data_IF_998536117343
#
_entry.id   IF_998536117343
#
_cell.length_a   1.000
_cell.length_b   1.000
_cell.length_c   1.000
_cell.angle_alpha   90.00
_cell.angle_beta   90.00
_cell.angle_gamma   90.00
#
_symmetry.space_group_name_H-M   'P 1'
#
loop_
_entity.id
_entity.type
_entity.pdbx_description
1 polymer ?
#
# COMPACT_ATOMS: atom_id res chain seq x y z
N UNK A 1 -20.97 18.31 9.01
CA UNK A 1 -19.99 17.06 9.65
C UNK A 1 -20.67 16.39 8.78
N UNK A 2 -19.44 15.56 8.04
CA UNK A 2 -20.03 14.45 7.31
C UNK A 2 -19.18 13.44 7.96
N UNK A 3 -19.98 11.93 8.22
CA UNK A 3 -19.26 10.92 8.56
C UNK A 3 -19.33 10.24 8.53
N UNK A 4 -18.33 8.67 7.43
CA UNK A 4 -18.61 7.25 7.18
C UNK A 4 -17.86 6.76 7.71
N UNK A 5 -18.42 6.49 9.02
CA UNK A 5 -17.62 5.40 9.92
C UNK A 5 -18.37 3.96 10.18
N UNK A 6 -17.98 2.76 9.88
CA UNK A 6 -18.65 1.85 10.11
C UNK A 6 -19.41 1.17 11.27
N UNK A 7 -21.25 1.15 11.03
CA UNK A 7 -21.71 1.29 11.83
C UNK A 7 -22.33 0.08 11.72
N UNK A 8 -22.30 -1.31 12.37
CA UNK A 8 -23.14 -2.55 12.24
C UNK A 8 -24.33 -2.97 11.40
N UNK A 9 -23.59 -3.54 10.34
CA UNK A 9 -24.55 -4.24 9.28
C UNK A 9 -26.09 -4.26 9.53
N UNK A 10 -26.61 -3.75 8.48
CA UNK A 10 -28.15 -3.01 8.31
C UNK A 10 -28.96 -5.06 7.23
N UNK A 11 -28.37 -5.66 7.61
CA UNK A 11 -28.79 -7.17 6.93
C UNK A 11 -30.49 -6.93 6.82
N UNK A 12 -30.80 -5.91 7.52
CA UNK A 12 -32.72 -5.98 7.92
C UNK A 12 -33.15 -5.58 6.46
N UNK A 13 -32.22 -4.69 5.86
CA UNK A 13 -32.60 -3.92 4.52
C UNK A 13 -32.47 -4.44 3.45
N UNK A 14 -32.12 -5.19 3.18
CA UNK A 14 -31.69 -6.28 2.11
C UNK A 14 -30.92 -5.27 0.71
N UNK A 15 -30.08 -4.39 1.44
CA UNK A 15 -29.04 -3.72 0.46
C UNK A 15 -27.68 -4.23 0.52
N UNK A 16 -26.66 -4.34 -0.16
CA UNK A 16 -25.67 -4.53 0.14
C UNK A 16 -24.52 -3.71 0.88
N UNK A 17 -23.96 -4.04 1.77
CA UNK A 17 -23.52 -3.49 2.84
C UNK A 17 -22.29 -2.11 1.99
N UNK A 18 -21.77 -2.91 1.04
CA UNK A 18 -21.32 -2.28 -0.08
C UNK A 18 -22.01 -0.72 -1.01
N UNK A 19 -23.51 -1.13 -1.36
CA UNK A 19 -23.93 -0.09 -1.81
C UNK A 19 -24.23 1.04 -0.91
N UNK A 20 -24.75 0.53 0.06
CA UNK A 20 -25.08 1.44 1.28
C UNK A 20 -23.64 2.29 1.38
N UNK A 21 -22.38 2.02 1.56
CA UNK A 21 -21.21 2.81 1.97
C UNK A 21 -20.81 4.04 0.59
N UNK A 22 -21.53 3.62 -0.66
CA UNK A 22 -21.41 4.26 -1.86
C UNK A 22 -22.19 4.87 -1.84
N UNK A 23 -23.19 4.97 -1.30
CA UNK A 23 -24.26 5.85 -1.20
C UNK A 23 -24.26 7.10 -0.40
N UNK A 24 -23.54 6.70 1.07
CA UNK A 24 -22.80 7.24 1.67
C UNK A 24 -22.24 8.59 1.53
N UNK A 25 -20.86 7.54 0.64
CA UNK A 25 -19.53 8.13 -0.02
C UNK A 25 -20.60 9.70 -1.12
N UNK A 26 -21.31 9.00 -1.99
CA UNK A 26 -21.82 9.42 -3.03
C UNK A 26 -22.79 11.10 -1.91
N UNK A 27 -23.39 11.01 -0.92
CA UNK A 27 -24.14 12.19 -0.42
C UNK A 27 -23.13 12.82 -0.01
N UNK A 28 -21.68 12.55 0.65
CA UNK A 28 -20.56 13.41 1.32
C UNK A 28 -20.01 14.41 0.08
N UNK A 29 -19.83 13.33 -0.83
CA UNK A 29 -19.30 13.90 -2.13
C UNK A 29 -20.27 15.24 -2.82
N UNK A 30 -21.74 14.73 -2.88
CA UNK A 30 -22.42 15.82 -3.22
C UNK A 30 -22.74 17.32 -2.76
N UNK A 31 -22.65 17.56 -1.55
CA UNK A 31 -22.70 17.66 -0.10
C UNK A 31 -21.30 18.48 0.46
N UNK A 32 -20.48 18.05 0.61
CA UNK A 32 -19.55 18.46 1.43
C UNK A 32 -18.91 20.14 0.27
N UNK A 33 -18.21 20.68 1.45
CA UNK A 33 -18.01 22.04 1.16
C UNK A 33 -16.59 22.19 2.09
N UNK A 34 -16.01 23.80 1.66
CA UNK A 34 -14.29 23.87 2.10
C UNK A 34 -14.73 24.07 3.56
N UNK A 35 -16.01 24.40 4.04
CA UNK A 35 -16.10 24.28 5.22
C UNK A 35 -16.52 23.31 6.21
N UNK A 36 -16.72 22.16 5.64
CA UNK A 36 -17.02 20.80 5.86
C UNK A 36 -15.90 20.23 6.66
N UNK A 37 -16.25 19.17 7.98
CA UNK A 37 -15.25 18.01 7.97
C UNK A 37 -15.92 17.15 7.78
N UNK A 38 -15.22 16.08 6.91
CA UNK A 38 -15.43 14.74 6.38
C UNK A 38 -14.38 13.68 7.62
N UNK A 39 -15.29 12.86 8.04
CA UNK A 39 -14.25 11.23 8.78
C UNK A 39 -14.97 10.38 7.88
N UNK A 40 -13.90 9.62 6.80
CA UNK A 40 -14.09 8.61 6.47
C UNK A 40 -13.27 7.23 6.93
N UNK A 41 -13.98 6.09 7.05
CA UNK A 41 -13.41 5.21 7.62
C UNK A 41 -13.51 3.88 6.83
N UNK A 42 -12.60 3.60 6.52
CA UNK A 42 -12.68 1.52 5.67
C UNK A 42 -13.20 2.18 4.09
N UNK A 43 -13.47 2.82 3.27
CA UNK A 43 -13.89 2.54 2.35
C UNK A 43 -13.15 2.17 1.27
N UNK A 44 -14.20 1.17 0.49
CA UNK A 44 -13.88 -0.03 -0.74
C UNK A 44 -13.63 -1.15 0.10
N UNK A 45 -13.80 -1.43 1.30
CA UNK A 45 -13.69 -2.61 1.81
C UNK A 45 -14.64 -3.60 1.59
N UNK A 46 -16.07 -3.55 0.86
CA UNK A 46 -16.74 -4.74 0.89
C UNK A 46 -17.13 -5.19 -0.83
N UNK A 47 -15.73 -4.57 -1.72
CA UNK A 47 -15.96 -4.85 -3.17
C UNK A 47 -14.17 -5.44 -3.16
N UNK A 48 -13.43 -6.02 -4.43
CA UNK A 48 -12.43 -6.65 -4.95
C UNK A 48 -11.34 -5.21 -4.40
N UNK A 49 -10.14 -6.02 -4.01
CA UNK A 49 -9.21 -5.34 -3.32
C UNK A 49 -8.44 -3.89 -4.66
N UNK A 50 -8.52 -3.97 -5.70
CA UNK A 50 -8.08 -3.37 -6.67
C UNK A 50 -9.07 -2.42 -7.03
N UNK A 51 -10.64 -2.44 -7.01
CA UNK A 51 -11.76 -1.75 -7.16
C UNK A 51 -12.19 -0.91 -5.55
N UNK A 52 -12.01 -1.07 -4.36
CA UNK A 52 -11.89 -0.65 -3.28
C UNK A 52 -10.69 0.22 -3.34
N UNK A 53 -9.76 0.11 -3.49
CA UNK A 53 -8.38 0.81 -3.27
C UNK A 53 -8.40 2.07 -4.79
N UNK A 54 -9.20 1.79 -5.93
CA UNK A 54 -9.11 2.72 -6.83
C UNK A 54 -10.14 3.61 -6.30
N UNK A 55 -11.62 3.16 -6.30
CA UNK A 55 -12.62 4.65 -5.54
C UNK A 55 -12.39 4.80 -4.34
N UNK A 56 -11.65 4.55 -3.22
CA UNK A 56 -10.93 5.05 -1.80
C UNK A 56 -9.76 6.23 -2.67
N UNK A 57 -9.01 5.79 -3.15
CA UNK A 57 -8.29 7.04 -4.52
C UNK A 57 -8.80 8.02 -4.62
N UNK A 58 -9.56 7.73 -5.89
CA UNK A 58 -10.55 8.66 -6.24
C UNK A 58 -11.04 9.64 -5.30
N UNK A 59 -11.55 9.31 -4.39
CA UNK A 59 -12.69 9.69 -3.30
C UNK A 59 -11.51 10.54 -2.39
N UNK A 60 -10.08 10.50 -2.14
CA UNK A 60 -9.28 11.21 -1.68
C UNK A 60 -9.13 12.29 -2.37
N UNK A 61 -9.09 11.93 -3.75
CA UNK A 61 -8.51 13.20 -4.45
C UNK A 61 -9.84 14.41 -4.49
N UNK A 62 -10.61 13.52 -4.88
CA UNK A 62 -12.25 14.49 -5.19
C UNK A 62 -12.69 15.52 -3.91
N UNK A 63 -12.09 14.86 -2.96
CA UNK A 63 -12.21 15.60 -1.32
C UNK A 63 -10.79 16.72 -1.33
N UNK A 64 -9.22 16.25 -1.51
CA UNK A 64 -8.90 17.12 -1.69
C UNK A 64 -8.73 18.78 -2.46
N UNK A 65 -9.05 18.21 -3.74
CA UNK A 65 -8.92 19.10 -4.74
C UNK A 65 -10.34 19.75 -5.28
N UNK A 66 -11.35 19.59 -4.11
CA UNK A 66 -12.72 20.48 -4.21
C UNK A 66 -12.32 22.11 -3.93
N UNK A 67 -13.03 22.84 -4.66
CA UNK A 67 -12.87 24.06 -4.66
C UNK A 67 -11.44 24.60 -4.39
N UNK A 68 -10.39 24.03 -4.96
CA UNK A 68 -8.61 24.34 -4.80
C UNK A 68 -8.00 24.90 -3.46
N UNK A 69 -9.24 24.24 -2.41
CA UNK A 69 -8.78 24.53 -0.92
C UNK A 69 -8.64 23.10 -0.76
N UNK A 70 -9.65 22.41 -1.14
CA UNK A 70 -10.11 21.12 -0.61
C UNK A 70 -10.61 20.68 0.95
N UNK A 71 -11.08 19.80 1.09
CA UNK A 71 -12.06 19.59 2.61
C UNK A 71 -11.23 19.28 3.93
N UNK A 72 -11.47 19.50 4.79
CA UNK A 72 -10.98 18.67 5.93
C UNK A 72 -11.58 17.56 6.10
N UNK A 73 -10.28 16.58 5.73
CA UNK A 73 -10.90 15.20 5.76
C UNK A 73 -10.15 14.52 6.97
N UNK A 74 -10.67 13.70 7.50
CA UNK A 74 -9.57 12.63 8.37
C UNK A 74 -10.17 11.06 7.37
N UNK A 75 -8.68 10.41 6.69
CA UNK A 75 -9.24 9.12 6.16
C UNK A 75 -8.52 8.08 7.05
N UNK A 76 -9.07 7.49 7.94
CA UNK A 76 -8.74 6.25 7.67
C UNK A 76 -8.60 4.70 6.98
N UNK A 77 -7.65 4.39 6.52
CA UNK A 77 -7.89 3.13 5.72
C UNK A 77 -6.60 2.30 6.08
N UNK A 78 -6.88 0.67 5.73
CA UNK A 78 -5.91 -0.09 5.24
C UNK A 78 -4.99 -0.19 3.86
N UNK A 79 -5.69 0.75 2.98
CA UNK A 79 -4.56 0.37 2.06
C UNK A 79 -3.29 1.28 2.25
N UNK A 80 -2.55 0.57 2.04
CA UNK A 80 -0.58 1.23 1.95
C UNK A 80 -0.55 2.22 0.96
N UNK A 81 -1.04 1.94 -0.13
CA UNK A 81 -0.70 3.19 -1.09
C UNK A 81 -1.53 4.42 -1.48
N UNK A 82 -2.48 4.42 -0.77
CA UNK A 82 -3.06 5.51 -0.36
C UNK A 82 -2.43 6.32 0.31
N UNK A 83 -1.13 6.10 0.54
CA UNK A 83 -0.31 6.55 1.56
C UNK A 83 1.06 7.78 0.36
N UNK A 84 0.55 7.58 -0.86
CA UNK A 84 1.78 7.92 -1.71
C UNK A 84 0.74 9.40 -2.18
N UNK A 85 -0.16 9.35 -1.69
CA UNK A 85 -1.34 10.59 -2.40
C UNK A 85 -0.39 11.53 -1.81
N UNK A 86 0.37 11.43 -0.52
CA UNK A 86 0.96 12.66 0.26
C UNK A 86 2.20 13.31 -0.64
N UNK A 87 2.58 12.33 -1.47
CA UNK A 87 4.00 12.91 -2.37
C UNK A 87 3.76 13.43 -3.94
N UNK A 88 2.50 13.48 -4.17
CA UNK A 88 1.49 14.59 -5.28
C UNK A 88 0.66 15.53 -4.88
N UNK A 89 0.18 15.47 -3.43
CA UNK A 89 -1.04 15.88 -3.06
C UNK A 89 -0.42 16.72 -1.90
N UNK A 90 -0.68 18.27 -1.80
CA UNK A 90 1.18 18.93 -0.29
C UNK A 90 0.20 19.26 0.16
N UNK A 91 -1.47 18.94 0.39
CA UNK A 91 -2.15 19.39 1.62
C UNK A 91 -2.36 17.66 2.16
N UNK A 92 -2.00 17.15 1.47
CA UNK A 92 -1.96 15.29 2.18
C UNK A 92 -0.96 15.17 3.57
N UNK A 93 -1.38 14.99 4.92
CA UNK A 93 -0.35 14.09 5.65
C UNK A 93 -0.27 12.89 5.83
N UNK A 94 0.47 11.90 6.12
CA UNK A 94 0.20 10.23 7.08
C UNK A 94 0.12 10.79 7.91
N UNK A 95 -0.24 9.83 8.83
CA UNK A 95 -0.45 9.75 10.32
C UNK A 95 -0.54 7.87 10.50
N UNK A 96 -0.28 7.47 11.37
CA UNK A 96 -0.39 6.34 11.63
C UNK A 96 -0.24 5.77 13.54
N UNK A 97 -0.70 5.09 13.75
CA UNK A 97 -1.26 4.65 15.63
C UNK A 97 0.52 3.79 15.76
N UNK A 98 0.95 4.32 16.44
CA UNK A 98 2.21 3.69 17.10
C UNK A 98 2.01 2.19 17.51
N UNK A 99 2.98 1.37 17.02
CA UNK A 99 3.27 0.42 17.53
C UNK A 99 4.57 0.14 18.26
N UNK A 100 4.94 -0.65 19.27
CA UNK A 100 6.19 -1.32 19.76
C UNK A 100 6.22 -2.90 19.80
N UNK A 101 7.53 -3.46 19.10
CA UNK A 101 7.47 -4.48 19.19
C UNK A 101 8.67 -4.97 20.92
N UNK A 102 7.87 -6.03 21.46
CA UNK A 102 8.56 -6.52 22.69
C UNK A 102 8.01 -8.14 22.63
N UNK A 103 9.75 -8.79 22.86
CA UNK A 103 9.67 -10.25 22.68
C UNK A 103 8.08 -11.05 22.23
N UNK A 104 8.68 -10.87 20.50
CA UNK A 104 7.52 -11.10 19.61
C UNK A 104 6.16 -11.01 19.51
N UNK A 105 5.57 -10.02 20.55
CA UNK A 105 4.56 -9.09 20.66
C UNK A 105 4.11 -8.29 20.31
N UNK A 106 2.83 -7.54 19.95
CA UNK A 106 2.23 -6.15 19.30
C UNK A 106 2.23 -5.24 20.57
N UNK A 107 2.63 -4.35 20.79
CA UNK A 107 1.58 -3.12 21.85
C UNK A 107 1.51 -1.86 20.80
N UNK A 108 0.20 -1.70 21.26
CA UNK A 108 -0.14 -0.54 20.26
C UNK A 108 -0.37 0.37 21.74
N UNK A 109 0.83 1.82 21.07
CA UNK A 109 0.66 2.64 22.11
C UNK A 109 -0.25 4.19 21.66
N UNK A 110 -1.49 3.63 21.43
CA UNK A 110 -2.50 4.66 21.09
C UNK A 110 -2.46 6.20 20.84
N UNK A 111 -1.25 6.43 20.26
CA UNK A 111 -0.27 7.46 20.04
C UNK A 111 -0.71 7.30 18.62
N UNK A 112 -1.37 9.16 17.92
CA UNK A 112 -0.77 8.98 16.27
C UNK A 112 0.32 9.44 16.28
N UNK A 113 1.17 8.98 15.41
CA UNK A 113 2.61 9.75 14.82
C UNK A 113 2.38 9.83 13.43
N UNK A 114 3.19 10.91 12.87
CA UNK A 114 3.47 10.97 11.52
C UNK A 114 4.17 10.31 11.01
N UNK A 115 3.69 9.92 9.42
CA UNK A 115 4.26 8.65 8.55
C UNK A 115 3.43 7.79 8.12
N UNK A 116 3.25 7.07 7.42
CA UNK A 116 2.94 6.27 6.56
C UNK A 116 3.34 4.72 7.59
N UNK A 117 2.36 4.14 7.56
CA UNK A 117 2.45 2.54 8.67
C UNK A 117 3.36 1.63 7.54
N UNK A 118 4.52 1.46 8.48
CA UNK A 118 5.88 0.41 7.53
C UNK A 118 5.30 -0.85 7.43
N UNK A 119 4.14 -1.25 7.94
CA UNK A 119 4.11 -2.81 7.70
C UNK A 119 2.47 -3.05 7.87
N UNK A 120 1.50 -4.09 7.54
CA UNK A 120 0.81 -4.70 8.14
C UNK A 120 1.12 -5.57 9.26
N UNK A 121 -0.20 -5.61 10.43
CA UNK A 121 0.14 -6.45 11.67
C UNK A 121 -0.89 -7.68 11.81
N UNK A 122 -1.49 -7.85 11.13
CA UNK A 122 -2.95 -8.84 10.76
C UNK A 122 -2.51 -9.78 11.64
N UNK A 123 -1.32 -10.58 11.35
CA UNK A 123 -1.18 -12.03 11.71
C UNK A 123 -0.93 -11.79 13.50
N UNK A 124 -0.21 -10.64 13.69
CA UNK A 124 0.06 -10.58 14.71
C UNK A 124 -1.28 -9.79 15.80
N UNK A 125 -2.08 -9.14 14.84
CA UNK A 125 -3.58 -9.01 15.60
C UNK A 125 -4.05 -10.24 16.38
N UNK A 126 -4.19 -10.98 15.15
CA UNK A 126 -4.20 -12.37 15.69
C UNK A 126 -3.97 -13.28 16.54
N UNK A 127 -2.61 -13.26 17.11
CA UNK A 127 -2.03 -13.89 17.97
C UNK A 127 -2.31 -13.30 19.60
N UNK A 128 -2.75 -11.54 19.17
CA UNK A 128 -3.41 -11.01 20.13
C UNK A 128 -5.06 -11.29 20.94
N UNK A 129 -5.49 -11.77 19.84
CA UNK A 129 -6.81 -12.42 19.65
C UNK A 129 -7.23 -13.64 20.53
N UNK A 130 -5.80 -14.88 20.57
CA UNK A 130 -5.98 -15.55 21.29
C UNK A 130 -6.16 -16.57 19.90
N UNK A 131 -5.95 -16.73 18.71
CA UNK A 131 -5.97 -17.76 17.64
C UNK A 131 -5.19 -18.59 18.67
N UNK A 132 -4.94 -19.73 17.80
CA UNK A 132 -4.49 -21.27 18.21
C UNK A 132 -2.99 -20.85 17.00
N UNK A 133 -1.17 -21.16 18.39
CA UNK A 133 -0.21 -20.90 17.64
C UNK A 133 -0.05 -22.29 16.35
N UNK A 134 -0.86 -22.89 15.95
CA UNK A 134 -0.59 -23.75 14.79
C UNK A 134 -1.48 -23.52 13.66
N UNK A 135 -2.47 -22.47 14.17
CA UNK A 135 -3.29 -21.51 12.89
C UNK A 135 -2.22 -20.03 12.54
N UNK A 136 -1.31 -19.64 13.75
CA UNK A 136 -0.27 -18.45 13.40
C UNK A 136 0.68 -18.62 12.22
N UNK A 137 0.92 -19.47 12.99
CA UNK A 137 2.42 -20.65 12.04
C UNK A 137 1.61 -21.02 10.77
N UNK A 138 0.41 -21.48 10.69
CA UNK A 138 0.21 -21.25 9.16
C UNK A 138 -0.11 -20.89 8.40
N UNK A 139 -0.75 -19.22 9.33
CA UNK A 139 -1.05 -18.08 7.89
C UNK A 139 0.31 -17.36 7.99
N UNK A 140 0.77 -17.61 8.63
CA UNK A 140 2.71 -17.39 8.40
C UNK A 140 3.27 -17.58 7.07
N UNK A 141 3.10 -18.80 6.89
CA UNK A 141 3.58 -19.91 5.69
C UNK A 141 2.97 -19.34 4.69
N UNK A 142 1.39 -18.79 4.94
CA UNK A 142 0.43 -18.86 3.49
C UNK A 142 0.89 -17.04 3.43
N UNK A 143 1.50 -16.41 3.86
CA UNK A 143 1.61 -15.17 3.78
C UNK A 143 2.91 -15.33 3.19
N UNK A 144 3.95 -15.59 3.45
CA UNK A 144 5.34 -15.88 3.06
C UNK A 144 5.09 -16.51 1.45
N UNK A 145 4.36 -17.63 1.10
CA UNK A 145 3.75 -17.97 -0.03
C UNK A 145 3.42 -16.95 -0.94
N UNK A 146 2.44 -16.08 -0.66
CA UNK A 146 1.48 -15.31 -0.96
C UNK A 146 2.39 -13.62 -1.67
N UNK A 147 3.49 -13.39 -0.95
CA UNK A 147 4.41 -12.71 -0.86
C UNK A 147 5.42 -13.12 -2.15
N UNK A 148 5.86 -14.67 -2.09
CA UNK A 148 7.13 -14.71 -2.95
C UNK A 148 6.12 -14.95 -4.35
N UNK A 149 4.94 -15.48 -4.79
CA UNK A 149 4.39 -15.83 -5.61
C UNK A 149 4.01 -13.60 -6.16
N UNK A 150 3.44 -13.03 -5.75
CA UNK A 150 3.45 -11.66 -6.10
C UNK A 150 4.98 -11.44 -6.88
N UNK A 151 6.54 -11.62 -6.10
CA UNK A 151 7.55 -11.53 -6.75
C UNK A 151 8.14 -12.21 -7.82
N UNK A 152 7.38 -13.36 -7.88
CA UNK A 152 7.83 -14.28 -9.36
C UNK A 152 6.38 -14.00 -10.10
N UNK A 153 4.95 -13.64 -9.97
CA UNK A 153 4.17 -13.17 -10.93
C UNK A 153 4.65 -11.99 -11.93
N UNK A 154 5.22 -10.98 -11.04
CA UNK A 154 5.74 -9.82 -11.95
C UNK A 154 7.02 -10.12 -13.24
N UNK A 155 7.24 -11.07 -12.99
CA UNK A 155 8.35 -12.10 -14.22
C UNK A 155 7.55 -12.50 -15.55
N UNK A 156 6.52 -12.38 -15.98
CA UNK A 156 5.39 -13.34 -16.60
C UNK A 156 3.96 -12.19 -17.22
N UNK A 157 4.26 -11.52 -18.13
CA UNK A 157 3.51 -10.98 -19.36
C UNK A 157 4.06 -9.47 -19.83
N UNK A 158 3.77 -9.97 -21.34
CA UNK A 158 4.23 -8.10 -21.90
C UNK A 158 2.74 -7.73 -21.55
N UNK A 159 2.38 -6.60 -21.06
CA UNK A 159 1.72 -5.94 -21.80
C UNK A 159 1.94 -4.12 -21.83
N UNK A 160 1.87 -3.87 -23.46
CA UNK A 160 1.77 -2.99 -24.06
C UNK A 160 0.77 -1.47 -23.65
N UNK A 161 1.09 -1.13 -22.32
CA UNK A 161 0.47 0.52 -22.82
C UNK A 161 1.05 1.44 -21.57
N UNK A 162 2.21 2.22 -22.36
CA UNK A 162 3.02 3.61 -21.54
C UNK A 162 1.48 4.12 -20.42
N UNK A 163 1.99 4.51 -18.97
CA UNK A 163 1.67 5.25 -18.57
C UNK A 163 3.02 5.86 -17.57
N UNK A 164 3.56 6.79 -17.11
CA UNK A 164 4.68 7.90 -16.80
C UNK A 164 4.90 8.07 -15.21
N UNK A 165 5.59 7.26 -14.75
CA UNK A 165 5.97 7.47 -13.18
C UNK A 165 5.35 7.29 -11.88
N UNK A 166 6.00 7.18 -10.49
CA UNK A 166 6.83 5.90 -10.12
C UNK A 166 6.50 5.79 -8.96
N UNK A 167 6.37 4.40 -8.52
CA UNK A 167 6.39 3.65 -8.10
C UNK A 167 7.45 3.64 -6.45
N UNK A 168 7.60 3.94 -5.40
CA UNK A 168 8.67 3.70 -4.36
C UNK A 168 9.48 2.44 -4.57
N UNK A 169 9.26 1.50 -5.24
CA UNK A 169 9.79 0.16 -5.82
C UNK A 169 10.98 0.81 -6.83
N UNK A 170 11.05 1.99 -7.32
CA UNK A 170 11.81 2.58 -8.25
C UNK A 170 13.17 3.19 -7.95
N UNK A 171 13.03 3.11 -6.74
CA UNK A 171 14.54 3.75 -6.53
C UNK A 171 15.64 2.66 -5.67
N UNK A 172 14.88 1.34 -5.40
CA UNK A 172 15.49 0.13 -5.33
C UNK A 172 15.76 -0.70 -6.33
N UNK A 173 14.62 -0.59 -6.92
CA UNK A 173 14.08 -1.49 -8.16
C UNK A 173 15.07 -1.04 -9.27
N UNK A 174 15.10 0.41 -9.66
CA UNK A 174 16.22 0.52 -10.62
C UNK A 174 17.65 0.34 -10.51
N UNK A 175 18.39 0.02 -10.02
CA UNK A 175 20.11 -0.41 -9.14
C UNK A 175 20.02 -1.83 -9.41
N UNK A 176 18.97 -2.82 -9.38
CA UNK A 176 18.74 -3.72 -9.72
C UNK A 176 18.68 -4.50 -10.95
N UNK A 177 17.73 -3.74 -11.42
CA UNK A 177 17.18 -3.65 -12.71
C UNK A 177 18.75 -2.94 -13.88
N UNK A 178 19.09 -1.84 -13.64
CA UNK A 178 20.40 -1.87 -14.18
C UNK A 178 21.36 -2.59 -14.08
N UNK A 179 21.95 -3.45 -12.77
CA UNK A 179 22.54 -4.38 -12.73
C UNK A 179 22.36 -5.74 -13.58
N UNK A 180 20.84 -5.75 -13.03
CA UNK A 180 19.96 -7.23 -14.42
C UNK A 180 20.15 -7.11 -15.39
N UNK A 181 20.16 -5.84 -16.26
CA UNK A 181 20.39 -5.70 -17.39
C UNK A 181 21.73 -5.59 -17.84
N UNK A 182 22.41 -4.95 -17.55
CA UNK A 182 24.08 -5.24 -17.41
C UNK A 182 24.39 -6.49 -17.39
N UNK A 183 24.51 -7.62 -16.32
CA UNK A 183 24.45 -8.85 -16.36
C UNK A 183 23.87 -9.75 -17.74
N UNK A 184 22.85 -9.69 -17.95
CA UNK A 184 21.93 -9.85 -19.38
C UNK A 184 22.34 -9.35 -20.55
N UNK A 185 23.27 -8.48 -20.59
CA UNK A 185 24.00 -7.58 -21.77
C UNK A 185 25.73 -8.19 -22.08
N UNK A 186 25.76 -9.00 -21.00
CA UNK A 186 27.35 -9.63 -20.90
C UNK A 186 26.99 -10.96 -22.02
N UNK A 187 27.66 -11.06 -22.98
CA UNK A 187 28.52 -12.15 -23.90
C UNK A 187 29.19 -13.20 -23.65
N UNK A 188 28.96 -13.57 -22.85
CA UNK A 188 29.86 -15.07 -21.67
C UNK A 188 30.96 -15.90 -22.56
N UNK A 189 30.19 -16.11 -24.38
CA UNK A 189 30.42 -16.96 -25.44
C UNK A 189 31.64 -16.60 -25.76
N UNK A 190 32.15 -15.33 -25.82
CA UNK A 190 32.78 -14.05 -26.76
C UNK A 190 33.56 -13.18 -25.62
N UNK A 191 33.94 -13.50 -24.68
CA UNK A 191 34.48 -12.85 -23.51
C UNK A 191 36.09 -13.73 -23.38
N UNK A 192 36.75 -13.19 -22.72
CA UNK A 192 38.22 -13.70 -22.43
C UNK A 192 37.76 -14.14 -20.94
N UNK A 193 38.76 -15.42 -19.94
CA UNK A 193 38.42 -15.21 -18.67
C UNK A 193 38.78 -14.37 -17.89
N UNK A 194 39.89 -13.40 -18.43
CA UNK A 194 40.21 -12.47 -17.71
C UNK A 194 39.33 -11.19 -18.00
N UNK A 195 38.90 -11.30 -18.76
CA UNK A 195 37.90 -9.94 -19.10
C UNK A 195 36.37 -10.39 -18.18
N UNK A 196 36.26 -11.68 -18.09
CA UNK A 196 34.82 -11.87 -17.20
C UNK A 196 35.47 -11.71 -16.13
N UNK A 197 36.56 -11.61 -15.28
CA UNK A 197 36.72 -11.80 -14.00
C UNK A 197 36.70 -10.10 -13.63
N UNK A 198 37.59 -9.06 -14.27
CA UNK A 198 37.37 -7.94 -14.73
C UNK A 198 35.75 -7.38 -14.56
N UNK A 199 34.60 -7.65 -15.10
CA UNK A 199 33.52 -7.68 -15.32
C UNK A 199 33.11 -8.06 -14.14
N UNK A 200 32.95 -8.78 -13.64
CA UNK A 200 32.62 -9.26 -12.14
C UNK A 200 33.30 -8.60 -10.77
N UNK A 201 34.67 -8.32 -10.43
CA UNK A 201 34.95 -7.42 -10.11
C UNK A 201 34.35 -5.81 -9.96
N UNK A 202 34.00 -5.29 -10.96
CA UNK A 202 32.86 -3.84 -11.59
C UNK A 202 31.42 -4.34 -10.93
N UNK A 203 31.50 -4.71 -11.35
CA UNK A 203 29.53 -5.64 -10.32
C UNK A 203 29.62 -5.32 -9.06
N UNK A 204 30.79 -6.33 -8.60
CA UNK A 204 30.56 -6.11 -7.07
C UNK A 204 31.21 -5.20 -6.56
N UNK A 205 31.68 -3.98 -7.06
CA UNK A 205 32.38 -2.68 -6.69
C UNK A 205 30.95 -1.57 -6.66
N UNK A 206 30.59 -1.85 -7.83
CA UNK A 206 29.17 -1.05 -8.15
C UNK A 206 27.72 -1.36 -7.07
N UNK A 207 28.26 -3.00 -6.03
CA UNK A 207 27.37 -3.36 -5.07
C UNK A 207 27.99 -2.46 -3.99
N UNK A 208 29.31 -2.51 -3.67
CA UNK A 208 29.59 -2.18 -2.29
C UNK A 208 30.03 -0.71 -2.29
N UNK A 209 29.49 0.12 -3.30
CA UNK A 209 29.57 1.79 -2.96
C UNK A 209 28.36 2.48 -2.36
N UNK A 210 28.00 1.41 -1.19
CA UNK A 210 26.90 2.45 -0.02
C UNK A 210 27.03 3.64 0.94
#
# INVERSE_FOLDING_TARGET
MFTRVGASDDLARGRSTFMVEMSETANILRNATDRSLVILDEIGRGTSTYDGMSIAWAVAEALHDRSGRGVRTLFATHYHELTELAFTKPRIKNYNVAVREWKDRIIFLRKMVSGAASRSYGIQCARIAGIPESVINRATEVLESLEGKLKTASKGKPSRSRSQYPSQMALFSNREEELRNRILSLDIGSMTPLAALNELNKLKDYLAAE
#
